data_IF_808603586382
#
_entry.id   IF_808603586382
#
_cell.length_a   1.000
_cell.length_b   1.000
_cell.length_c   1.000
_cell.angle_alpha   90.00
_cell.angle_beta   90.00
_cell.angle_gamma   90.00
#
_symmetry.space_group_name_H-M   'P 1'
#
loop_
_entity.id
_entity.type
_entity.pdbx_description
1 polymer ?
#
# COMPACT_ATOMS: atom_id res chain seq x y z
N UNK A 1 -4.97 -11.99 -7.18
CA UNK A 1 -6.00 -10.79 -7.66
C UNK A 1 -4.73 -10.15 -7.22
N UNK A 2 -4.05 -9.17 -8.12
CA UNK A 2 -2.92 -8.17 -8.18
C UNK A 2 -3.73 -6.75 -7.48
N UNK A 3 -2.70 -6.38 -6.41
CA UNK A 3 -2.67 -5.24 -5.69
C UNK A 3 -1.65 -4.26 -6.95
N UNK A 4 -2.49 -3.10 -6.78
CA UNK A 4 -1.49 -1.87 -7.83
C UNK A 4 -1.71 -0.56 -6.56
N UNK A 5 -0.82 0.20 -7.27
CA UNK A 5 -0.30 1.45 -6.11
C UNK A 5 -0.60 2.27 -7.19
N UNK A 6 -1.13 3.03 -6.52
CA UNK A 6 -1.66 4.41 -7.69
C UNK A 6 -0.78 5.80 -6.79
N UNK A 7 -0.07 6.46 -7.74
CA UNK A 7 1.19 7.53 -7.54
C UNK A 7 0.01 8.78 -7.42
N UNK A 8 -0.31 9.00 -5.77
CA UNK A 8 -0.97 10.49 -5.66
C UNK A 8 0.36 11.67 -5.79
N UNK A 9 1.16 11.45 -5.09
CA UNK A 9 2.45 12.52 -4.93
C UNK A 9 3.33 11.76 -4.55
N UNK A 10 4.92 12.65 -4.66
CA UNK A 10 6.35 11.67 -3.73
C UNK A 10 6.45 11.29 -3.14
N UNK A 11 6.30 9.80 -2.91
CA UNK A 11 6.21 8.94 -1.31
C UNK A 11 4.57 8.81 -1.02
N UNK A 12 3.12 8.58 -1.66
CA UNK A 12 2.25 8.75 -1.41
C UNK A 12 1.77 7.89 -2.60
N UNK A 13 1.05 7.12 -2.19
CA UNK A 13 0.39 5.99 -3.05
C UNK A 13 -1.15 5.47 -2.51
N UNK A 14 -2.11 5.38 -3.34
CA UNK A 14 -3.60 4.69 -3.31
C UNK A 14 -3.11 3.02 -3.11
N UNK A 15 -3.61 2.37 -2.73
CA UNK A 15 -3.59 1.17 -2.44
C UNK A 15 -5.01 0.35 -3.03
N UNK A 16 -4.94 -0.18 -3.63
CA UNK A 16 -6.05 -1.19 -4.55
C UNK A 16 -5.47 -2.22 -5.02
N UNK A 17 -6.82 -2.69 -4.35
CA UNK A 17 -6.98 -4.20 -4.55
C UNK A 17 -8.18 -4.31 -5.64
N UNK A 18 -8.27 -5.76 -6.68
CA UNK A 18 -8.91 -5.11 -8.26
C UNK A 18 -9.66 -4.16 -8.34
N UNK A 19 -8.92 -3.03 -8.09
CA UNK A 19 -9.25 -1.74 -8.89
C UNK A 19 -9.99 -1.15 -7.34
N UNK A 20 -10.65 -2.04 -6.63
CA UNK A 20 -11.36 -1.21 -5.02
C UNK A 20 -10.02 -0.34 -4.34
N UNK A 21 -10.48 0.59 -4.08
CA UNK A 21 -9.38 1.25 -2.81
C UNK A 21 -10.04 0.67 -1.63
N UNK A 22 -8.07 0.02 -1.58
CA UNK A 22 -8.22 -0.43 0.30
C UNK A 22 -7.50 0.46 1.35
N UNK A 23 -6.73 1.42 0.92
CA UNK A 23 -5.63 1.49 1.81
C UNK A 23 -4.98 2.62 0.93
N UNK A 24 -3.43 2.84 1.58
CA UNK A 24 -2.66 4.08 1.18
C UNK A 24 -0.92 3.04 1.55
N UNK A 25 0.13 3.69 0.34
CA UNK A 25 1.57 3.63 0.88
C UNK A 25 1.96 4.78 1.10
N UNK A 26 2.44 5.47 2.01
CA UNK A 26 2.57 6.28 2.79
C UNK A 26 4.84 6.15 2.97
N UNK A 27 5.21 6.79 2.66
CA UNK A 27 6.99 7.31 2.97
C UNK A 27 7.35 8.35 4.23
N UNK A 28 7.35 7.75 5.32
CA UNK A 28 7.70 8.61 6.63
C UNK A 28 9.08 8.99 6.98
N UNK A 29 9.17 10.32 6.91
CA UNK A 29 10.31 11.05 7.26
C UNK A 29 11.00 11.32 5.91
N UNK A 30 12.11 12.24 5.84
CA UNK A 30 12.91 12.81 4.65
C UNK A 30 14.09 12.08 4.63
N UNK A 31 14.45 11.26 5.76
CA UNK A 31 16.04 10.67 5.33
C UNK A 31 16.33 9.31 5.71
N UNK A 32 15.96 8.80 6.97
CA UNK A 32 15.79 7.39 7.37
C UNK A 32 14.08 6.78 7.03
N UNK A 33 13.90 6.99 6.18
CA UNK A 33 12.18 7.16 5.61
C UNK A 33 12.10 5.68 5.72
N UNK A 34 10.97 5.45 6.60
CA UNK A 34 10.32 3.98 6.49
C UNK A 34 8.45 4.13 5.61
N UNK A 35 8.41 3.05 4.94
CA UNK A 35 6.94 2.98 4.21
C UNK A 35 6.33 2.16 5.18
N UNK A 36 5.12 2.95 5.10
CA UNK A 36 3.82 2.38 5.83
C UNK A 36 2.63 1.96 4.62
N UNK A 37 2.38 0.67 4.90
CA UNK A 37 0.99 -0.17 3.86
C UNK A 37 0.20 0.31 4.82
N UNK A 38 -0.94 0.50 4.95
CA UNK A 38 -2.17 1.20 5.93
C UNK A 38 -3.80 0.31 4.98
N UNK A 39 -4.52 -0.05 5.81
CA UNK A 39 -5.77 0.02 4.92
C UNK A 39 -6.77 1.20 5.62
N UNK A 40 -8.03 1.13 4.35
CA UNK A 40 -9.16 2.06 5.73
C UNK A 40 -10.11 1.08 6.29
N UNK A 41 -10.41 1.85 7.67
CA UNK A 41 -11.14 1.38 7.98
C UNK A 41 -12.69 0.15 7.88
N UNK A 42 -12.84 0.65 6.64
CA UNK A 42 -14.01 0.15 6.20
C UNK A 42 -14.04 -1.40 5.39
N UNK A 43 -12.73 -1.53 5.16
CA UNK A 43 -11.90 -2.65 5.03
C UNK A 43 -12.11 -3.83 5.66
N UNK A 44 -11.92 -3.88 7.26
CA UNK A 44 -11.84 -4.46 7.79
C UNK A 44 -13.13 -5.56 8.61
N UNK A 45 -14.16 -4.64 7.97
CA UNK A 45 -15.68 -5.02 8.01
C UNK A 45 -16.24 -6.33 6.82
N UNK A 46 -15.37 -6.71 6.36
CA UNK A 46 -15.84 -7.57 4.94
C UNK A 46 -14.81 -8.64 4.73
N UNK A 47 -12.81 -8.35 5.01
CA UNK A 47 -12.24 -9.42 5.41
C UNK A 47 -11.09 -9.57 5.42
N UNK A 48 -10.10 -9.22 5.92
CA UNK A 48 -8.98 -8.58 5.63
C UNK A 48 -7.73 -9.02 5.08
N UNK A 49 -7.67 -8.31 3.58
CA UNK A 49 -6.97 -8.94 2.26
C UNK A 49 -5.54 -9.37 2.68
N UNK A 50 -5.16 -11.10 2.20
CA UNK A 50 -3.99 -11.26 2.16
C UNK A 50 -2.98 -10.72 1.68
N UNK A 51 -1.69 -9.85 1.86
CA UNK A 51 -1.11 -10.22 3.18
C UNK A 51 -1.33 -9.46 4.51
N UNK A 52 -2.17 -9.19 4.65
CA UNK A 52 -2.27 -8.31 5.65
C UNK A 52 -2.91 -8.71 6.60
N UNK A 53 -2.25 -8.70 8.08
CA UNK A 53 -2.22 -9.41 9.44
C UNK A 53 -2.96 -8.66 10.48
N UNK A 54 -2.75 -7.25 9.78
CA UNK A 54 -2.99 -6.20 10.55
C UNK A 54 -3.32 -5.01 9.96
N UNK A 55 -4.10 -3.78 10.08
CA UNK A 55 -4.08 -2.41 9.75
C UNK A 55 -3.10 -1.94 9.40
N UNK A 56 -1.75 -1.76 9.69
CA UNK A 56 -1.14 -1.34 9.29
C UNK A 56 0.65 -2.30 9.33
N UNK A 57 1.66 -2.14 8.50
CA UNK A 57 2.29 -2.80 8.33
C UNK A 57 3.72 -1.99 7.58
N UNK A 58 4.73 -2.07 8.37
CA UNK A 58 6.40 -1.01 8.46
C UNK A 58 7.32 -1.74 7.10
N UNK A 59 8.01 -1.00 6.44
CA UNK A 59 8.48 -1.62 5.40
C UNK A 59 10.69 -0.69 5.57
N UNK A 60 10.94 -1.40 5.34
CA UNK A 60 12.67 0.08 5.26
C UNK A 60 12.64 0.69 3.67
N UNK A 61 11.52 -0.04 2.98
CA UNK A 61 11.95 0.53 1.25
C UNK A 61 10.50 0.33 0.51
N UNK A 62 10.21 1.08 -0.30
CA UNK A 62 8.77 1.08 -1.04
C UNK A 62 9.12 -0.56 -2.14
N UNK A 63 10.39 -0.82 -2.46
CA UNK A 63 10.45 -1.96 -3.05
C UNK A 63 10.17 -3.41 -2.11
N UNK A 64 10.18 -3.28 -0.77
CA UNK A 64 10.15 -4.06 0.11
C UNK A 64 8.18 -4.37 0.38
N UNK A 65 7.73 -2.94 0.05
CA UNK A 65 6.01 -3.14 0.20
C UNK A 65 5.86 -3.70 -1.29
N UNK A 66 6.26 -3.53 -2.25
CA UNK A 66 6.13 -4.02 -3.49
C UNK A 66 5.94 -5.56 -3.72
N UNK A 67 7.35 -5.97 -2.85
CA UNK A 67 7.45 -7.36 -2.99
C UNK A 67 6.42 -8.02 -1.89
N UNK A 68 5.94 -7.48 -0.64
CA UNK A 68 4.99 -7.77 -0.19
C UNK A 68 3.86 -8.38 -0.47
N UNK A 69 3.54 -7.25 -1.14
CA UNK A 69 2.07 -7.11 -2.04
C UNK A 69 2.03 -8.16 -3.17
N UNK A 70 2.82 -8.67 -3.57
CA UNK A 70 2.94 -9.83 -4.31
C UNK A 70 3.50 -9.50 -6.01
N UNK A 71 4.47 -8.22 -5.68
CA UNK A 71 4.65 -7.98 -6.84
C UNK A 71 3.95 -6.89 -7.35
N UNK A 72 3.23 -6.16 -7.03
CA UNK A 72 2.70 -4.93 -6.93
C UNK A 72 2.55 -4.01 -8.41
N UNK A 73 2.13 -3.67 -9.11
CA UNK A 73 2.27 -2.50 -9.92
C UNK A 73 2.23 -1.23 -9.73
N UNK A 74 3.48 -0.37 -9.59
CA UNK A 74 2.77 1.10 -9.79
C UNK A 74 2.23 1.71 -10.96
N UNK A 75 1.54 2.22 -10.65
CA UNK A 75 0.51 3.33 -11.84
C UNK A 75 0.51 5.01 -11.51
N UNK A 76 0.49 5.47 -12.47
CA UNK A 76 0.50 6.98 -12.80
C UNK A 76 -0.63 7.11 -13.25
N UNK A 77 -1.73 8.21 -12.84
CA UNK A 77 -2.62 8.77 -13.61
C UNK A 77 -1.81 9.37 -14.81
N UNK A 78 -2.94 9.04 -16.24
CA UNK A 78 -2.24 9.85 -17.11
C UNK A 78 -3.24 11.40 -17.18
#
# INVERSE_FOLDING_TARGET
>A
MPYTLHKLAPGSYDLKLDSDLIGGVVKNGPRAATWTAELLDDVLSRAMPAPFTKTEHKFPTLDAVLIWLGGAEIREED
#
